data_IF_430690307651
#
_entry.id   IF_430690307651
#
_cell.length_a   1.000
_cell.length_b   1.000
_cell.length_c   1.000
_cell.angle_alpha   90.00
_cell.angle_beta   90.00
_cell.angle_gamma   90.00
#
_symmetry.space_group_name_H-M   'P 1'
#
loop_
_entity.id
_entity.type
_entity.pdbx_description
1 polymer ?
#
# COMPACT_ATOMS: atom_id res chain seq x y z
N UNK A 1 -9.21 14.83 -5.02
CA UNK A 1 -7.93 13.60 -5.20
C UNK A 1 -8.34 12.31 -5.47
N UNK A 2 -7.13 11.41 -6.12
CA UNK A 2 -7.47 11.12 -7.04
C UNK A 2 -7.25 9.65 -6.14
N UNK A 3 -6.58 9.63 -5.31
CA UNK A 3 -5.89 8.75 -4.23
C UNK A 3 -7.26 8.64 -3.08
N UNK A 4 -7.75 7.51 -2.76
CA UNK A 4 -8.38 7.15 -2.41
C UNK A 4 -8.91 5.89 -1.41
N UNK A 5 -8.90 5.53 -0.24
CA UNK A 5 -8.82 4.14 0.75
C UNK A 5 -10.54 4.33 1.27
N UNK A 6 -10.91 3.47 0.74
CA UNK A 6 -12.42 3.35 1.77
C UNK A 6 -11.84 2.59 3.18
N UNK A 7 -13.38 1.72 3.71
CA UNK A 7 -13.28 1.71 5.20
C UNK A 7 -12.54 -0.01 5.38
N UNK A 8 -12.65 -0.54 3.97
CA UNK A 8 -12.43 -1.97 4.49
C UNK A 8 -10.37 -1.71 3.74
N UNK A 9 -10.52 -0.93 3.63
CA UNK A 9 -8.76 -0.70 3.39
C UNK A 9 -8.52 -0.97 1.79
N UNK A 10 -9.47 -0.95 0.76
CA UNK A 10 -9.43 -0.87 -0.34
C UNK A 10 -9.20 0.29 -1.59
N UNK A 11 -8.33 0.82 -2.17
CA UNK A 11 -7.69 2.12 -2.73
C UNK A 11 -8.00 1.98 -3.68
N UNK A 12 -8.32 2.93 -4.26
CA UNK A 12 -8.56 3.22 -5.79
C UNK A 12 -7.87 4.94 -5.99
N UNK A 13 -7.02 4.58 -7.63
CA UNK A 13 -6.19 5.37 -7.55
C UNK A 13 -5.72 5.60 -8.81
N UNK A 14 -5.31 6.84 -9.49
CA UNK A 14 -4.90 6.78 -11.21
C UNK A 14 -3.42 6.72 -11.20
N UNK A 15 -2.85 5.98 -12.22
CA UNK A 15 -1.29 5.66 -12.64
C UNK A 15 -0.59 6.99 -12.55
N UNK A 16 0.88 6.35 -11.78
CA UNK A 16 1.50 7.84 -11.50
C UNK A 16 1.63 9.34 -10.51
N UNK A 17 0.06 8.83 -9.63
CA UNK A 17 -0.47 9.45 -8.80
C UNK A 17 0.45 9.51 -7.47
N UNK A 18 0.39 10.79 -6.75
CA UNK A 18 1.07 10.25 -5.64
C UNK A 18 0.05 9.64 -4.26
N UNK A 19 0.21 9.24 -3.38
CA UNK A 19 -0.89 8.92 -2.20
C UNK A 19 -0.22 8.79 -1.18
N UNK A 20 -0.81 8.50 -0.07
CA UNK A 20 -0.50 8.33 1.45
C UNK A 20 -1.36 7.04 1.77
N UNK A 21 -0.41 6.17 2.35
CA UNK A 21 -1.74 4.84 3.13
C UNK A 21 -1.10 5.41 5.13
N UNK A 22 -1.70 5.54 5.50
CA UNK A 22 -2.06 6.00 6.87
C UNK A 22 -2.28 4.68 8.11
N UNK A 23 -1.15 3.68 8.78
CA UNK A 23 -1.58 2.99 9.42
C UNK A 23 -1.30 3.51 10.94
N UNK A 24 -2.65 3.15 11.89
CA UNK A 24 -2.88 2.96 13.28
C UNK A 24 -2.80 2.50 14.06
N UNK A 25 -2.41 2.73 15.09
CA UNK A 25 -2.88 1.34 15.96
C UNK A 25 -1.92 0.45 16.83
N UNK A 26 -0.29 1.24 16.32
CA UNK A 26 0.75 0.78 16.55
C UNK A 26 0.76 0.41 17.95
N UNK A 27 1.67 -0.57 18.57
CA UNK A 27 2.35 0.42 19.99
C UNK A 27 3.15 0.48 19.91
N UNK A 28 3.42 1.48 21.38
CA UNK A 28 4.13 2.48 21.51
C UNK A 28 5.22 2.36 22.55
N UNK A 29 4.95 0.85 22.97
CA UNK A 29 6.26 0.44 23.75
C UNK A 29 7.80 0.05 23.15
N UNK A 30 7.38 -0.77 21.61
CA UNK A 30 8.52 -0.66 21.20
C UNK A 30 8.48 -0.08 19.50
N UNK A 31 9.37 0.02 19.05
CA UNK A 31 9.86 0.40 17.68
C UNK A 31 9.73 -0.70 16.97
N UNK A 32 8.82 -0.30 15.83
CA UNK A 32 8.55 -1.43 14.43
C UNK A 32 9.36 -0.87 13.30
N UNK A 33 9.72 -1.77 12.37
CA UNK A 33 10.08 -1.41 10.79
C UNK A 33 8.59 -2.38 10.46
N UNK A 34 7.71 -0.95 9.67
CA UNK A 34 6.59 -1.75 9.09
C UNK A 34 6.67 -1.38 7.12
N UNK A 35 6.79 -2.51 6.66
CA UNK A 35 6.44 -2.61 5.56
C UNK A 35 5.23 -2.62 4.53
N UNK A 36 5.25 -2.19 3.44
CA UNK A 36 4.29 -1.90 2.50
C UNK A 36 5.21 -2.62 1.34
N UNK A 37 4.61 -3.52 0.53
CA UNK A 37 4.09 -4.32 -0.48
C UNK A 37 2.96 -4.35 -1.27
N UNK A 38 3.54 -4.64 -2.64
CA UNK A 38 2.02 -4.42 -4.33
C UNK A 38 2.75 -5.47 -4.67
N UNK A 39 1.61 -6.40 -5.26
CA UNK A 39 1.60 -7.78 -5.65
C UNK A 39 0.86 -7.38 -6.79
N UNK A 40 0.61 -8.15 -8.15
CA UNK A 40 -0.10 -8.40 -8.94
C UNK A 40 -1.01 -9.48 -8.91
N UNK A 41 -2.02 -9.89 -10.02
CA UNK A 41 -3.05 -10.80 -10.00
C UNK A 41 -1.95 -12.31 -9.44
N UNK A 42 -1.02 -12.03 -9.82
CA UNK A 42 0.02 -13.74 -9.79
C UNK A 42 0.83 -13.89 -8.71
N UNK A 43 0.94 -12.70 -7.91
CA UNK A 43 1.52 -12.68 -6.62
C UNK A 43 3.01 -12.28 -6.73
N UNK A 44 3.18 -11.38 -7.85
CA UNK A 44 4.48 -10.48 -8.39
C UNK A 44 4.59 -9.62 -7.67
N UNK A 45 5.57 -9.59 -7.01
CA UNK A 45 5.94 -8.08 -6.83
C UNK A 45 6.11 -7.29 -7.70
N UNK A 46 5.46 -5.93 -7.63
CA UNK A 46 5.43 -4.55 -8.29
C UNK A 46 6.07 -3.65 -7.89
N UNK A 47 7.30 -3.47 -8.08
CA UNK A 47 8.22 -2.33 -7.25
C UNK A 47 9.07 -2.68 -6.39
N UNK A 48 9.28 -1.97 -5.38
CA UNK A 48 10.45 -2.54 -4.29
C UNK A 48 9.45 -2.50 -3.12
N UNK A 49 9.45 -3.08 -2.26
CA UNK A 49 9.15 -2.46 -0.53
C UNK A 49 9.29 -1.17 -0.49
N UNK A 50 8.58 -1.08 0.52
CA UNK A 50 8.23 0.35 1.24
C UNK A 50 8.45 0.19 2.83
N UNK A 51 9.16 1.05 3.44
CA UNK A 51 9.38 0.63 5.09
C UNK A 51 9.64 1.93 5.23
N UNK A 52 8.97 1.90 6.81
CA UNK A 52 9.07 3.42 7.55
C UNK A 52 9.17 2.50 9.17
N UNK A 53 9.80 3.43 9.68
CA UNK A 53 10.02 3.00 11.06
C UNK A 53 8.88 3.97 11.70
N UNK A 54 8.34 3.11 13.22
CA UNK A 54 7.40 3.62 13.67
C UNK A 54 7.92 4.59 14.65
N UNK A 55 9.15 4.88 14.69
CA UNK A 55 9.64 5.22 16.16
C UNK A 55 8.73 5.57 17.50
N UNK A 56 8.35 4.34 18.25
CA UNK A 56 7.43 4.51 19.28
C UNK A 56 6.22 5.26 19.09
N UNK A 57 5.89 5.52 17.84
CA UNK A 57 4.73 6.09 17.26
C UNK A 57 3.47 4.82 17.33
N UNK A 58 2.12 6.23 17.26
CA UNK A 58 1.29 4.56 17.44
C UNK A 58 0.84 4.88 15.51
N UNK A 59 0.87 5.58 14.94
CA UNK A 59 1.01 6.00 13.73
C UNK A 59 1.44 6.06 12.97
N UNK A 60 2.02 5.23 11.55
CA UNK A 60 3.24 5.53 10.46
C UNK A 60 2.30 5.87 9.53
N UNK A 61 3.05 6.74 7.95
CA UNK A 61 2.40 6.94 6.86
C UNK A 61 3.29 6.63 6.13
N UNK A 62 2.71 6.11 5.08
CA UNK A 62 3.58 5.36 3.54
C UNK A 62 3.51 6.29 3.16
N UNK A 63 4.47 6.87 1.85
CA UNK A 63 4.22 7.88 0.87
C UNK A 63 4.50 6.84 -0.46
N UNK A 64 3.31 6.91 -0.82
CA UNK A 64 3.49 6.19 -2.28
C UNK A 64 3.91 7.28 -3.23
N UNK A 65 5.13 7.06 -3.99
CA UNK A 65 5.84 8.04 -4.92
C UNK A 65 5.54 8.18 -6.33
N UNK A 66 4.95 8.82 -7.16
CA UNK A 66 4.21 8.77 -8.70
C UNK A 66 5.64 7.94 -9.18
N UNK A 67 7.03 7.37 -8.90
CA UNK A 67 7.53 6.34 -9.52
C UNK A 67 7.16 4.92 -9.05
N UNK A 68 6.97 5.01 -7.92
CA UNK A 68 6.22 3.49 -7.38
C UNK A 68 4.75 3.35 -8.17
N UNK A 69 4.20 4.12 -8.10
CA UNK A 69 2.53 4.46 -8.70
C UNK A 69 2.99 4.00 -10.38
N UNK A 70 3.59 4.87 -10.89
CA UNK A 70 3.96 4.40 -12.43
C UNK A 70 4.24 2.86 -12.52
N UNK A 71 4.44 2.30 -11.94
CA UNK A 71 4.34 0.76 -12.36
C UNK A 71 3.07 0.24 -12.18
N UNK A 72 2.23 0.56 -11.58
CA UNK A 72 1.11 0.15 -11.74
C UNK A 72 0.40 -0.23 -13.44
N UNK A 73 0.33 -0.65 -14.10
CA UNK A 73 0.07 -0.65 -15.36
C UNK A 73 -1.41 -1.30 -15.17
N UNK A 74 -1.57 0.02 -16.29
CA UNK A 74 -3.42 -0.85 -17.22
C UNK A 74 -3.13 -0.76 -18.86
N UNK A 75 -3.76 -1.89 -19.12
CA UNK A 75 -3.78 -2.14 -20.61
C UNK A 75 -4.59 -1.21 -21.37
N UNK A 76 -4.25 -1.21 -22.46
CA UNK A 76 -5.17 -0.11 -23.63
C UNK A 76 -6.62 -0.51 -23.59
N UNK A 77 -6.82 -2.16 -23.06
CA UNK A 77 -8.25 -2.93 -23.54
C UNK A 77 -8.69 -2.99 -22.35
N UNK A 78 -7.89 -2.16 -21.10
CA UNK A 78 -8.44 -1.93 -19.92
C UNK A 78 -9.06 -1.08 -19.76
N UNK A 79 -10.47 -0.88 -18.92
CA UNK A 79 -10.86 0.28 -18.21
C UNK A 79 -10.09 0.70 -16.71
N UNK A 80 -9.96 -0.61 -15.85
CA UNK A 80 -9.03 -0.09 -14.83
C UNK A 80 -8.05 -2.00 -14.70
N UNK A 81 -7.39 -1.57 -13.89
CA UNK A 81 -6.20 -3.35 -13.33
C UNK A 81 -6.60 -2.82 -11.85
N UNK A 82 -6.54 -4.14 -11.18
CA UNK A 82 -6.62 -4.24 -9.93
C UNK A 82 -4.99 -5.02 -9.65
N UNK A 83 -4.89 -4.54 -8.53
CA UNK A 83 -3.34 -5.15 -7.60
C UNK A 83 -3.51 -5.17 -5.99
N UNK A 84 -2.91 -5.71 -5.21
CA UNK A 84 -3.06 -5.99 -4.00
C UNK A 84 -1.78 -5.56 -3.13
N UNK A 85 -2.05 -5.17 -2.06
CA UNK A 85 -1.01 -5.05 -1.36
C UNK A 85 -1.31 -5.31 -0.07
N UNK A 86 -0.17 -5.15 1.07
CA UNK A 86 0.41 -5.85 1.96
C UNK A 86 1.03 -4.79 3.15
N UNK A 87 0.84 -4.76 4.60
CA UNK A 87 1.23 -4.45 5.33
C UNK A 87 1.52 -5.28 6.77
N UNK A 88 2.94 -5.14 6.91
CA UNK A 88 3.62 -6.24 7.91
C UNK A 88 4.95 -5.40 8.83
N UNK A 89 4.77 -5.71 9.84
CA UNK A 89 5.59 -4.97 11.26
C UNK A 89 6.73 -6.18 11.85
N UNK A 90 7.93 -5.38 11.34
CA UNK A 90 8.73 -6.21 12.33
C UNK A 90 9.68 -5.56 13.49
N UNK A 91 9.67 -6.27 14.53
CA UNK A 91 10.68 -5.54 15.72
C UNK A 91 12.32 -6.36 15.24
N UNK A 92 12.89 -5.62 16.87
CA UNK A 92 14.41 -5.92 16.35
C UNK A 92 14.47 -6.59 17.42
N UNK A 93 13.77 -7.83 17.72
CA UNK A 93 14.36 -9.55 17.94
C UNK A 93 13.57 -9.97 16.75
N UNK A 94 13.02 -9.81 15.67
CA UNK A 94 12.81 -10.09 14.53
C UNK A 94 11.28 -11.23 14.77
N UNK A 95 10.38 -10.39 15.64
CA UNK A 95 9.31 -10.64 15.43
C UNK A 95 8.50 -9.96 14.13
N UNK A 96 7.30 -11.01 13.83
CA UNK A 96 6.71 -10.80 12.23
C UNK A 96 5.22 -10.60 12.58
N UNK A 97 4.73 -9.32 12.02
CA UNK A 97 3.42 -9.47 12.29
C UNK A 97 2.52 -9.08 11.05
N UNK A 98 1.36 -10.01 10.19
CA UNK A 98 0.70 -8.97 9.23
C UNK A 98 -0.39 -8.38 9.61
N UNK A 99 -0.71 -7.30 8.79
CA UNK A 99 -1.76 -6.23 9.84
C UNK A 99 -2.92 -6.68 8.65
N UNK A 100 -3.86 -6.76 9.01
CA UNK A 100 -5.12 -6.40 8.31
C UNK A 100 -5.62 -4.85 8.38
N UNK A 101 -5.50 -4.51 7.32
CA UNK A 101 -5.94 -2.97 7.04
C UNK A 101 -7.17 -3.16 6.66
N UNK A 102 -8.13 -1.97 7.47
CA UNK A 102 -9.31 -1.49 7.32
C UNK A 102 -10.23 -2.70 7.85
N UNK A 103 -9.94 -3.11 8.84
CA UNK A 103 -10.61 -4.55 9.54
C UNK A 103 -11.11 -5.65 8.53
N UNK A 104 -10.35 -5.50 7.48
CA UNK A 104 -10.04 -7.29 6.44
C UNK A 104 -9.50 -8.22 7.57
N UNK A 105 -9.97 -9.51 6.87
CA UNK A 105 -9.57 -10.36 7.58
C UNK A 105 -8.20 -10.35 7.30
N UNK A 106 -7.17 -11.90 6.94
CA UNK A 106 -6.09 -11.55 7.39
C UNK A 106 -5.96 -12.89 5.71
N UNK A 107 -7.26 -13.18 5.48
CA UNK A 107 -7.70 -13.99 4.08
C UNK A 107 -8.10 -13.24 3.16
N UNK A 108 -8.82 -11.89 3.38
CA UNK A 108 -9.11 -10.98 2.97
C UNK A 108 -7.57 -10.54 1.90
N UNK A 109 -8.39 -9.87 0.72
CA UNK A 109 -7.08 -9.29 -0.23
C UNK A 109 -7.75 -7.66 0.09
N UNK A 110 -6.42 -6.61 0.76
CA UNK A 110 -6.58 -5.22 0.21
C UNK A 110 -6.35 -5.09 -1.35
N UNK A 111 -6.95 -4.15 -1.89
CA UNK A 111 -6.98 -4.24 -2.93
C UNK A 111 -6.27 -2.43 -3.19
N UNK A 112 -5.96 -2.59 -5.04
CA UNK A 112 -5.78 -0.84 -5.19
C UNK A 112 -6.30 -1.52 -6.95
N UNK A 113 -7.51 -0.55 -6.84
CA UNK A 113 -8.09 -0.35 -8.51
C UNK A 113 -7.27 0.87 -8.47
N UNK A 114 -6.71 0.41 -9.90
CA UNK A 114 -5.66 1.80 -10.76
C UNK A 114 -7.00 2.58 -12.45
N UNK A 115 -6.62 3.19 -12.09
CA UNK A 115 -7.33 3.58 -13.26
C UNK A 115 -6.07 4.44 -14.40
N UNK A 116 -6.21 4.35 -15.75
CA UNK A 116 -5.19 4.55 -16.36
C UNK A 116 -4.88 6.20 -16.25
N UNK A 117 -3.59 6.89 -16.21
CA UNK A 117 -3.45 8.03 -16.35
C UNK A 117 -3.45 8.49 -17.84
N UNK A 118 -4.10 10.43 -17.51
CA UNK A 118 -4.82 11.12 -19.13
C UNK A 118 -4.48 12.00 -19.24
N UNK A 119 -2.97 12.20 -18.44
CA UNK A 119 -2.32 13.34 -18.56
C UNK A 119 -0.47 12.58 -18.26
N UNK A 120 0.47 13.06 -18.86
CA UNK A 120 1.87 12.18 -18.88
C UNK A 120 2.85 13.35 -18.58
N UNK A 121 2.50 14.44 -18.68
CA UNK A 121 3.36 15.62 -17.97
C UNK A 121 3.07 15.84 -16.43
N UNK A 122 4.08 16.59 -16.17
CA UNK A 122 4.06 17.13 -14.31
C UNK A 122 5.11 17.86 -14.66
#
# INVERSE_FOLDING_TARGET
>A
MAFKIDENGNITMVQGDTGQLVVNGLNTDQNYTVYFAIQDENRRPVGNEVSVESNMQPTVVFVLSSSLTDLLKVAEDEETHTYYYGVKTCTAEGFEDTLSIGGSDMGDKNTITVYPKKVEGC
#
